data_IF_278953085191
#
_entry.id   IF_278953085191
#
_cell.length_a   1.000
_cell.length_b   1.000
_cell.length_c   1.000
_cell.angle_alpha   90.00
_cell.angle_beta   90.00
_cell.angle_gamma   90.00
#
_symmetry.space_group_name_H-M   'P 1'
#
loop_
_entity.id
_entity.type
_entity.pdbx_description
1 polymer ?
#
# COMPACT_ATOMS: atom_id res chain seq x y z
N UNK A 1 14.67 -0.13 -13.46
CA UNK A 1 13.34 0.87 -14.77
C UNK A 1 12.16 1.21 -14.66
N UNK A 2 11.16 1.91 -14.17
CA UNK A 2 9.75 2.25 -13.90
C UNK A 2 9.06 1.36 -15.02
N UNK A 3 8.39 0.89 -14.64
CA UNK A 3 7.28 -0.43 -15.74
C UNK A 3 6.04 0.09 -15.44
N UNK A 4 6.01 1.31 -16.50
CA UNK A 4 4.67 2.42 -17.25
C UNK A 4 3.68 2.29 -18.18
N UNK A 5 2.22 2.00 -18.17
CA UNK A 5 1.23 1.38 -19.52
C UNK A 5 1.55 2.46 -20.26
N UNK A 6 1.94 1.24 -21.66
CA UNK A 6 1.96 2.14 -22.65
C UNK A 6 3.19 3.23 -23.09
N UNK A 7 4.29 2.99 -22.06
CA UNK A 7 4.94 3.58 -22.08
C UNK A 7 6.80 2.76 -22.66
N UNK A 8 7.85 2.72 -22.90
CA UNK A 8 9.01 2.55 -23.19
C UNK A 8 9.72 2.95 -21.73
N UNK A 9 9.75 1.80 -20.71
CA UNK A 9 10.85 2.04 -19.48
C UNK A 9 11.99 2.61 -19.72
N UNK A 10 12.26 3.57 -19.17
CA UNK A 10 13.86 4.43 -19.35
C UNK A 10 14.59 4.06 -18.29
N UNK A 11 15.68 3.48 -18.51
CA UNK A 11 16.63 3.01 -17.30
C UNK A 11 17.15 4.00 -16.35
N UNK A 12 17.40 3.74 -14.99
CA UNK A 12 18.00 5.22 -14.02
C UNK A 12 18.75 4.32 -13.22
N UNK A 13 19.77 4.73 -12.65
CA UNK A 13 20.03 4.47 -11.34
C UNK A 13 19.61 4.50 -10.06
N UNK A 14 20.29 4.12 -9.43
CA UNK A 14 19.83 3.91 -8.13
C UNK A 14 19.70 5.40 -7.18
N UNK A 15 20.40 5.79 -7.46
CA UNK A 15 21.13 7.66 -7.08
C UNK A 15 20.31 8.37 -7.97
N UNK A 16 19.81 8.40 -8.88
CA UNK A 16 18.93 9.23 -9.41
C UNK A 16 17.53 8.99 -8.90
N UNK A 17 16.94 7.72 -9.12
CA UNK A 17 15.61 7.06 -8.43
C UNK A 17 15.88 7.76 -6.68
N UNK A 18 16.60 7.46 -5.80
CA UNK A 18 16.48 8.12 -4.30
C UNK A 18 16.34 9.49 -4.32
N UNK A 19 17.22 10.36 -5.74
CA UNK A 19 16.80 11.78 -6.09
C UNK A 19 15.19 11.79 -6.08
N UNK A 20 14.49 11.18 -6.84
CA UNK A 20 13.36 11.13 -7.12
C UNK A 20 12.47 10.89 -5.93
N UNK A 21 12.63 10.19 -4.85
CA UNK A 21 12.51 9.82 -3.72
C UNK A 21 11.68 8.09 -3.71
N UNK A 22 12.49 7.84 -4.07
CA UNK A 22 12.42 5.92 -4.03
C UNK A 22 13.64 5.77 -3.56
N UNK A 23 13.40 4.62 -2.21
CA UNK A 23 14.42 4.11 -1.64
C UNK A 23 14.46 2.89 -1.95
N UNK A 24 15.58 2.40 -2.25
CA UNK A 24 16.09 0.51 -2.32
C UNK A 24 16.86 0.13 -1.48
N UNK A 25 16.16 -0.72 -0.58
CA UNK A 25 17.37 -1.40 0.83
C UNK A 25 17.75 -3.08 0.13
N UNK A 26 18.96 -2.83 0.24
CA UNK A 26 19.67 -3.98 0.24
C UNK A 26 20.39 -4.80 1.50
N UNK A 27 19.76 -5.96 2.28
CA UNK A 27 20.26 -6.20 3.40
C UNK A 27 21.24 -8.03 3.14
N UNK A 28 21.46 -8.54 3.77
CA UNK A 28 22.02 -9.71 3.41
C UNK A 28 20.44 -10.84 3.68
N UNK A 29 20.53 -10.89 2.19
CA UNK A 29 19.00 -12.09 1.63
C UNK A 29 17.52 -10.96 1.72
N UNK A 30 17.75 -10.05 1.75
CA UNK A 30 16.51 -8.70 1.36
C UNK A 30 16.56 -7.97 0.71
N UNK A 31 15.69 -7.61 -0.37
CA UNK A 31 15.48 -6.33 -1.47
C UNK A 31 14.17 -6.01 -0.82
N UNK A 32 14.57 -4.57 -0.46
CA UNK A 32 13.27 -3.69 -0.01
C UNK A 32 12.85 -2.42 -1.50
N UNK A 33 12.03 -1.94 -1.55
CA UNK A 33 11.45 -1.08 -2.44
C UNK A 33 10.15 -0.59 -1.49
N UNK A 34 10.70 0.77 -1.68
CA UNK A 34 9.60 1.78 -1.14
C UNK A 34 9.54 3.19 -1.94
N UNK A 35 7.95 2.98 -2.08
CA UNK A 35 7.44 4.53 -2.78
C UNK A 35 6.42 5.53 -2.20
N UNK A 36 6.60 6.72 -1.86
CA UNK A 36 5.52 7.38 -1.46
C UNK A 36 3.99 7.67 -2.31
N UNK A 37 3.37 7.85 -1.89
CA UNK A 37 2.47 8.43 -3.06
C UNK A 37 2.69 9.84 -3.88
N UNK A 38 2.43 9.74 -4.83
CA UNK A 38 2.63 11.02 -5.25
C UNK A 38 3.52 10.82 -6.55
N UNK A 39 4.09 9.62 -6.77
CA UNK A 39 5.57 9.56 -7.29
C UNK A 39 5.87 9.50 -8.80
N UNK A 40 6.25 10.47 -9.44
CA UNK A 40 6.67 10.33 -10.92
C UNK A 40 6.47 9.28 -12.01
N UNK A 41 6.77 8.12 -11.51
CA UNK A 41 6.91 6.81 -12.26
C UNK A 41 5.53 5.94 -11.97
N UNK A 42 4.73 6.62 -10.77
CA UNK A 42 3.25 5.87 -10.22
C UNK A 42 2.57 5.88 -10.93
N UNK A 43 1.20 5.34 -11.01
CA UNK A 43 0.74 4.98 -12.12
C UNK A 43 -0.90 4.92 -11.07
N UNK A 44 -1.91 5.45 -11.28
CA UNK A 44 -3.56 5.02 -10.98
C UNK A 44 -4.40 3.93 -11.76
N UNK A 45 -4.59 3.16 -11.06
CA UNK A 45 -5.56 2.13 -11.16
C UNK A 45 -6.75 1.95 -10.15
N UNK A 46 -7.64 0.86 -11.32
CA UNK A 46 -8.66 0.51 -10.15
C UNK A 46 -8.75 -1.09 -9.94
N UNK A 47 -8.58 -1.79 -8.44
CA UNK A 47 -8.76 -2.94 -8.02
C UNK A 47 -10.34 -3.69 -6.90
N UNK A 48 -10.78 -4.15 -7.86
CA UNK A 48 -12.50 -4.44 -6.82
C UNK A 48 -13.04 -2.94 -6.71
N UNK A 49 -12.27 -2.01 -7.67
CA UNK A 49 -13.94 -1.20 -7.15
C UNK A 49 -12.96 -0.14 -6.37
N UNK A 50 -11.69 -0.56 -6.05
CA UNK A 50 -10.56 0.15 -4.71
C UNK A 50 -9.72 1.55 -5.57
N UNK A 51 -9.99 2.47 -5.52
CA UNK A 51 -8.67 2.98 -6.21
C UNK A 51 -6.49 2.82 -5.40
N UNK A 52 -6.02 2.52 -6.36
CA UNK A 52 -5.01 2.53 -6.17
C UNK A 52 -3.74 3.02 -6.88
N UNK A 53 -2.59 3.63 -6.11
CA UNK A 53 -1.62 3.75 -6.76
C UNK A 53 -0.73 2.92 -6.25
N UNK A 54 0.07 2.64 -7.80
CA UNK A 54 0.97 1.48 -7.76
C UNK A 54 2.56 1.91 -9.14
N UNK A 55 3.71 1.70 -7.93
CA UNK A 55 5.05 1.74 -8.78
C UNK A 55 5.34 0.49 -8.56
N UNK A 56 5.52 0.27 -9.70
CA UNK A 56 6.23 -1.28 -10.75
C UNK A 56 7.47 -0.69 -11.55
N UNK A 57 8.37 -1.51 -10.71
CA UNK A 57 9.89 -1.41 -10.92
C UNK A 57 10.72 -2.67 -11.10
N UNK A 58 11.25 -2.51 -12.47
CA UNK A 58 12.33 -4.15 -12.68
C UNK A 58 13.73 -2.94 -12.12
N UNK A 59 14.21 -4.34 -11.05
CA UNK A 59 15.67 -3.60 -10.45
C UNK A 59 16.57 -5.01 -11.18
N UNK A 60 17.72 -4.19 -12.08
CA UNK A 60 18.52 -4.77 -13.15
C UNK A 60 19.97 -4.56 -12.30
N UNK A 61 20.73 -5.85 -12.30
CA UNK A 61 22.32 -6.06 -11.91
C UNK A 61 22.96 -6.96 -12.42
N UNK A 62 24.24 -6.68 -13.16
CA UNK A 62 25.12 -7.61 -14.55
C UNK A 62 26.32 -7.81 -13.40
N UNK A 63 26.55 -9.03 -12.99
CA UNK A 63 27.72 -9.48 -12.17
C UNK A 63 28.18 -10.45 -13.79
N UNK A 64 29.52 -10.00 -14.26
CA UNK A 64 30.08 -10.86 -15.57
C UNK A 64 28.79 -11.24 -16.63
N UNK A 65 29.11 -12.59 -16.64
CA UNK A 65 28.14 -13.34 -17.26
C UNK A 65 26.84 -13.54 -16.87
N UNK A 66 26.25 -13.14 -15.26
CA UNK A 66 24.91 -13.43 -14.83
C UNK A 66 24.14 -11.89 -14.67
N UNK A 67 23.31 -12.30 -15.48
CA UNK A 67 22.14 -11.17 -15.04
C UNK A 67 21.16 -11.56 -14.19
N UNK A 68 20.87 -10.29 -13.32
CA UNK A 68 20.17 -10.83 -12.22
C UNK A 68 19.12 -9.68 -12.65
N UNK A 69 17.78 -9.77 -12.64
CA UNK A 69 16.49 -8.60 -13.16
C UNK A 69 15.52 -9.03 -11.62
N UNK A 70 14.87 -8.24 -11.40
CA UNK A 70 13.42 -8.69 -10.29
C UNK A 70 12.50 -7.46 -10.26
N UNK A 71 11.54 -7.95 -10.51
CA UNK A 71 10.25 -7.15 -10.37
C UNK A 71 9.71 -7.23 -9.15
N UNK A 72 9.55 -5.34 -8.74
CA UNK A 72 8.86 -5.44 -7.51
C UNK A 72 7.95 -3.86 -7.77
N UNK A 73 7.05 -4.35 -6.89
CA UNK A 73 5.98 -3.51 -7.18
C UNK A 73 5.32 -3.21 -5.47
N UNK A 74 5.43 -1.73 -5.41
CA UNK A 74 4.74 -1.14 -4.50
C UNK A 74 3.10 -0.70 -4.80
N UNK A 75 2.35 -1.04 -4.34
CA UNK A 75 1.10 -0.79 -4.10
C UNK A 75 -0.08 -0.74 -3.17
N UNK A 76 -0.50 0.86 -2.77
CA UNK A 76 -1.23 1.00 -1.89
C UNK A 76 -2.85 1.82 -2.43
N UNK A 77 -3.82 1.84 -1.27
CA UNK A 77 -5.08 2.32 -1.35
C UNK A 77 -4.88 3.95 -1.15
N UNK A 78 -5.60 4.75 -2.17
CA UNK A 78 -5.47 5.71 -1.95
C UNK A 78 -7.11 6.04 -1.77
N UNK A 79 -8.00 5.26 -1.22
CA UNK A 79 -9.23 5.52 -0.96
C UNK A 79 -9.52 6.60 0.17
N UNK A 80 -9.95 7.31 -0.07
CA UNK A 80 -10.28 9.21 0.63
C UNK A 80 -10.79 8.67 2.22
N UNK A 81 -11.43 7.48 2.26
CA UNK A 81 -12.63 7.12 3.68
C UNK A 81 -13.49 7.46 2.98
N UNK A 82 -14.73 7.56 4.05
CA UNK A 82 -15.98 7.84 3.97
C UNK A 82 -16.31 7.46 5.80
N UNK A 83 -17.42 8.22 5.67
CA UNK A 83 -18.29 8.28 7.26
C UNK A 83 -19.65 8.48 6.93
N UNK A 84 -20.78 7.57 7.85
CA UNK A 84 -21.57 8.09 7.71
C UNK A 84 -22.35 7.93 9.24
N UNK A 85 -23.53 8.00 8.86
CA UNK A 85 -24.45 8.45 10.46
C UNK A 85 -24.23 7.14 11.64
N UNK A 86 -23.75 6.16 10.96
CA UNK A 86 -23.43 4.57 12.20
C UNK A 86 -22.71 5.40 13.38
N UNK A 87 -21.85 5.70 13.20
CA UNK A 87 -20.88 6.36 13.72
C UNK A 87 -19.34 6.11 13.32
N UNK A 88 -18.82 5.59 12.42
CA UNK A 88 -17.74 5.16 11.92
C UNK A 88 -17.61 6.02 10.74
N UNK A 89 -15.73 6.15 10.74
CA UNK A 89 -15.23 6.35 9.21
C UNK A 89 -14.58 4.99 8.95
N UNK A 90 -14.29 4.83 7.74
CA UNK A 90 -14.62 3.57 7.17
C UNK A 90 -13.34 3.35 5.52
N UNK A 91 -12.26 2.97 5.57
CA UNK A 91 -11.09 2.85 4.43
C UNK A 91 -11.75 1.64 3.40
N UNK A 92 -11.40 1.79 2.67
CA UNK A 92 -11.32 0.39 1.56
C UNK A 92 -9.79 0.42 1.34
N UNK A 93 -9.34 -1.50 0.98
CA UNK A 93 -8.17 -1.37 0.48
C UNK A 93 -8.00 -3.20 -0.26
N UNK A 94 -7.73 -3.04 -1.49
CA UNK A 94 -7.94 -4.59 -2.05
C UNK A 94 -7.57 -5.58 -1.23
N UNK A 95 -7.88 -6.47 -1.05
CA UNK A 95 -7.86 -7.89 -0.34
C UNK A 95 -6.25 -8.60 -0.50
N UNK A 96 -6.14 -8.36 -2.40
CA UNK A 96 -5.12 -8.85 -3.09
C UNK A 96 -5.12 -7.73 -4.08
N UNK A 97 -3.62 -7.19 -4.17
CA UNK A 97 -3.67 -5.96 -5.13
C UNK A 97 -3.04 -6.65 -6.45
N UNK A 98 -3.98 -7.53 -7.20
CA UNK A 98 -4.03 -8.38 -8.31
C UNK A 98 -3.52 -9.45 -8.37
N UNK A 99 -3.37 -9.92 -9.38
CA UNK A 99 -2.56 -11.67 -9.98
C UNK A 99 -1.39 -11.48 -9.90
N UNK A 100 -0.35 -10.04 -9.59
CA UNK A 100 0.45 -10.18 -9.06
C UNK A 100 1.49 -10.54 -7.75
N UNK A 101 1.20 -11.64 -7.24
CA UNK A 101 1.12 -12.20 -5.82
C UNK A 101 0.19 -13.28 -6.07
N UNK A 102 0.35 -14.08 -7.15
CA UNK A 102 -0.35 -15.47 -6.89
C UNK A 102 -0.15 -16.34 -5.53
N UNK A 103 -0.89 -16.70 -4.97
CA UNK A 103 -0.42 -18.24 -4.52
C UNK A 103 -0.94 -17.82 -2.70
N UNK A 104 -1.32 -16.80 -2.03
CA UNK A 104 -2.12 -16.20 -1.04
C UNK A 104 -3.19 -16.39 -0.57
N UNK A 105 -3.10 -17.86 0.01
CA UNK A 105 -5.22 -18.34 0.07
C UNK A 105 -5.39 -17.86 1.66
N UNK A 106 -4.82 -17.62 2.11
CA UNK A 106 -5.42 -16.67 3.81
C UNK A 106 -4.54 -15.60 4.49
N UNK A 107 -5.30 -14.49 4.07
CA UNK A 107 -5.13 -12.80 4.38
C UNK A 107 -5.62 -12.74 6.06
N UNK A 108 -4.66 -12.70 6.72
CA UNK A 108 -5.16 -12.19 8.29
C UNK A 108 -4.96 -11.25 8.63
N UNK A 109 -5.83 -10.04 8.66
CA UNK A 109 -5.57 -8.57 9.50
C UNK A 109 -5.44 -8.65 10.95
N UNK A 110 -4.08 -7.77 11.11
CA UNK A 110 -3.85 -7.06 12.30
C UNK A 110 -4.20 -5.77 12.57
N UNK A 111 -4.40 -5.16 13.51
CA UNK A 111 -4.57 -3.50 13.61
C UNK A 111 -3.78 -2.83 13.89
N UNK A 112 -2.51 -2.15 13.83
CA UNK A 112 -1.50 -1.16 14.56
C UNK A 112 -2.15 0.00 14.61
N UNK A 113 -1.49 0.83 15.70
CA UNK A 113 -2.12 2.36 16.02
C UNK A 113 -0.76 2.76 16.57
N UNK A 114 -0.22 4.03 16.03
CA UNK A 114 0.59 4.70 16.27
C UNK A 114 2.09 3.71 16.53
N UNK A 115 2.04 2.98 15.51
CA UNK A 115 3.30 1.86 15.05
C UNK A 115 3.14 0.49 16.19
N UNK A 116 2.16 0.67 17.62
CA UNK A 116 1.85 -0.44 17.80
C UNK A 116 0.76 -1.59 17.41
N UNK A 117 0.61 -2.70 17.90
CA UNK A 117 -0.33 -3.83 17.32
C UNK A 117 -1.04 -3.79 18.49
N UNK A 118 -2.27 -3.50 18.33
CA UNK A 118 -3.56 -3.90 18.87
C UNK A 118 -4.08 -4.87 18.55
N UNK A 119 -4.25 -6.06 20.04
CA UNK A 119 -4.52 -6.97 20.17
C UNK A 119 -5.97 -7.47 19.85
N UNK A 120 -6.47 -8.12 18.64
CA UNK A 120 -7.66 -8.29 18.11
C UNK A 120 -9.03 -8.12 19.24
N UNK A 121 -8.53 -8.94 20.13
CA UNK A 121 -9.44 -8.32 21.62
C UNK A 121 -9.89 -7.10 22.20
N UNK A 122 -8.82 -6.40 22.00
CA UNK A 122 -8.70 -5.08 22.45
C UNK A 122 -9.36 -3.91 21.22
N UNK A 123 -9.06 -4.38 20.09
CA UNK A 123 -9.11 -3.67 18.68
C UNK A 123 -10.99 -3.48 19.00
N UNK A 124 -12.14 -5.33 19.33
CA UNK A 124 -12.88 -5.26 19.26
C UNK A 124 -13.38 -4.52 20.31
N UNK A 125 -12.93 -4.40 21.17
CA UNK A 125 -13.75 -3.87 22.54
C UNK A 125 -13.51 -2.53 22.06
N UNK A 126 -12.64 -1.99 21.12
CA UNK A 126 -12.71 -0.41 21.25
C UNK A 126 -13.58 -0.24 19.77
N UNK A 127 -14.33 -1.19 19.61
CA UNK A 127 -15.03 -1.14 18.40
C UNK A 127 -14.33 -0.98 16.79
N UNK A 128 -13.31 -1.23 16.53
CA UNK A 128 -12.76 -1.46 15.24
C UNK A 128 -13.05 -2.74 14.66
N UNK A 129 -13.63 -2.27 12.84
CA UNK A 129 -13.94 -3.43 12.39
C UNK A 129 -13.16 -3.54 11.11
N UNK A 130 -12.31 -5.31 10.90
CA UNK A 130 -12.11 -5.31 9.93
C UNK A 130 -12.78 -6.57 9.09
N UNK A 131 -13.39 -6.42 8.04
CA UNK A 131 -14.26 -7.18 7.16
C UNK A 131 -13.77 -6.86 5.99
N UNK A 132 -13.86 -8.60 4.74
CA UNK A 132 -13.79 -9.09 3.67
C UNK A 132 -15.20 -8.61 3.18
N UNK A 133 -14.71 -8.20 2.19
CA UNK A 133 -16.44 -8.12 1.63
C UNK A 133 -15.61 -7.85 -0.01
N UNK A 134 -16.42 -8.84 -0.64
CA UNK A 134 -15.59 -9.27 -2.59
C UNK A 134 -14.55 -9.03 -3.00
N UNK A 135 -13.28 -9.72 -2.42
CA UNK A 135 -12.18 -8.92 -2.55
C UNK A 135 -10.95 -7.58 -2.22
N UNK A 136 -12.26 -7.12 -1.35
CA UNK A 136 -11.70 -6.08 -0.44
C UNK A 136 -12.39 -6.04 0.43
N UNK A 137 -11.04 -5.07 1.82
CA UNK A 137 -10.83 -5.37 3.26
C UNK A 137 -11.33 -3.70 3.31
N UNK A 138 -12.55 -3.41 3.99
CA UNK A 138 -13.16 -2.20 4.72
C UNK A 138 -12.73 -2.75 6.46
N UNK A 139 -12.24 -1.48 6.38
CA UNK A 139 -11.67 -0.92 7.48
C UNK A 139 -12.28 -0.09 8.43
N UNK A 140 -13.31 -0.11 9.67
CA UNK A 140 -13.74 1.17 10.41
C UNK A 140 -13.49 0.94 11.82
N UNK A 141 -13.48 2.28 11.79
CA UNK A 141 -13.16 2.89 13.43
C UNK A 141 -13.74 3.77 13.46
N UNK A 142 -14.91 3.81 15.20
CA UNK A 142 -15.25 4.37 15.60
C UNK A 142 -14.69 6.15 15.17
N UNK A 143 -15.57 7.33 14.86
CA UNK A 143 -14.82 8.47 15.35
C UNK A 143 -14.74 9.48 16.85
N UNK A 144 -15.48 8.48 17.55
CA UNK A 144 -15.54 8.21 19.36
C UNK A 144 -14.42 8.26 19.91
N UNK A 145 -13.70 7.56 19.29
CA UNK A 145 -12.59 6.58 19.56
C UNK A 145 -11.43 7.02 20.08
N UNK A 146 -10.60 7.30 21.27
CA UNK A 146 -9.71 7.98 21.86
C UNK A 146 -8.71 8.08 21.06
N UNK A 147 -7.67 9.08 20.84
CA UNK A 147 -6.85 9.43 19.46
C UNK A 147 -7.51 10.30 18.34
N UNK A 148 -8.97 10.23 18.26
CA UNK A 148 -9.57 11.03 16.61
C UNK A 148 -9.90 12.25 16.62
N UNK A 149 -8.90 12.40 15.98
CA UNK A 149 -9.31 14.71 15.89
C UNK A 149 -9.88 14.36 14.38
N UNK A 150 -10.98 15.14 14.49
CA UNK A 150 -11.20 16.09 13.72
C UNK A 150 -10.66 16.81 13.10
N UNK A 151 -10.20 17.51 11.96
CA UNK A 151 -10.29 18.51 11.59
C UNK A 151 -11.57 19.48 11.19
N UNK A 152 -11.66 20.47 12.28
CA UNK A 152 -13.00 21.29 11.90
C UNK A 152 -12.45 22.58 10.58
N UNK A 153 -13.08 22.67 10.29
CA UNK A 153 -13.18 23.72 9.11
C UNK A 153 -14.18 24.67 9.54
N UNK A 154 -13.75 25.88 10.20
CA UNK A 154 -14.84 26.76 10.84
C UNK A 154 -14.81 27.88 9.43
N UNK A 155 -16.25 28.32 8.72
CA UNK A 155 -16.74 28.89 7.73
C UNK A 155 -17.12 30.77 7.99
#
# INVERSE_FOLDING_TARGET
MFQRVDEEPTPMSLAEAHELGYEFDLTEGRLVFRATYGQPDSFCTEVNSVPVEAAHVTLFSRQHWVVLMVDLVAACSTDKGSYDDSGYMMWRTPEVLHPIISGIHETLFNIGINSDLVEPTVAEERGYIVEKDNGTVQISIPYTTEGGYRKVIMH
#
